data_IF_235048394288
#
_entry.id   IF_235048394288
#
_cell.length_a   1.000
_cell.length_b   1.000
_cell.length_c   1.000
_cell.angle_alpha   90.00
_cell.angle_beta   90.00
_cell.angle_gamma   90.00
#
_symmetry.space_group_name_H-M   'P 1'
#
loop_
_entity.id
_entity.type
_entity.pdbx_description
1 polymer ?
2 non-polymer ?
3 non-polymer ?
4 water ?
#
# COMPACT_ATOMS: atom_id res chain seq x y z
N UNK A 1 2.35 11.77 15.74
CA UNK A 1 2.38 11.42 14.35
C UNK A 1 1.07 11.72 13.71
N UNK A 2 1.07 11.66 12.40
CA UNK A 2 -0.10 11.93 11.60
C UNK A 2 -1.23 10.91 11.74
N UNK A 3 -2.48 11.34 11.62
CA UNK A 3 -3.60 10.43 11.55
C UNK A 3 -3.71 9.77 10.18
N UNK A 4 -2.96 10.28 9.18
CA UNK A 4 -3.05 9.81 7.82
C UNK A 4 -2.07 8.65 7.64
N UNK A 5 -2.52 7.49 8.06
CA UNK A 5 -1.72 6.29 8.09
C UNK A 5 -2.64 5.07 7.99
N UNK A 6 -2.02 3.89 8.14
CA UNK A 6 -2.72 2.60 8.22
C UNK A 6 -2.85 2.26 9.71
N UNK A 7 -4.07 2.18 10.23
CA UNK A 7 -4.23 2.07 11.66
C UNK A 7 -3.88 0.70 12.23
N UNK A 8 -4.02 -0.35 11.44
CA UNK A 8 -3.74 -1.71 11.84
C UNK A 8 -3.20 -2.47 10.66
N UNK A 9 -2.24 -3.35 10.95
CA UNK A 9 -1.60 -4.25 10.01
C UNK A 9 -2.03 -5.67 10.35
N UNK A 10 -2.28 -6.47 9.32
CA UNK A 10 -2.62 -7.90 9.48
C UNK A 10 -1.86 -8.73 8.47
N UNK A 11 -1.28 -9.84 8.94
CA UNK A 11 -0.60 -10.78 8.07
C UNK A 11 -1.23 -12.14 8.22
N UNK A 12 -0.97 -12.97 7.21
CA UNK A 12 -1.51 -14.32 7.17
C UNK A 12 -0.68 -15.30 7.94
N UNK A 13 -1.30 -16.46 8.18
CA UNK A 13 -0.69 -17.54 8.91
C UNK A 13 0.11 -18.44 8.00
N UNK A 14 1.23 -17.92 7.52
CA UNK A 14 2.16 -18.62 6.67
C UNK A 14 3.55 -18.55 7.36
N UNK A 15 4.46 -19.47 6.96
CA UNK A 15 5.83 -19.43 7.43
C UNK A 15 6.43 -18.01 7.23
N UNK A 16 7.23 -17.57 8.18
CA UNK A 16 7.89 -16.25 8.10
C UNK A 16 6.90 -15.11 8.09
N UNK A 17 5.80 -15.27 8.80
CA UNK A 17 4.84 -14.17 8.89
C UNK A 17 5.48 -12.98 9.61
N UNK A 18 6.48 -13.21 10.47
CA UNK A 18 7.14 -12.03 11.09
C UNK A 18 7.83 -11.05 9.96
N UNK A 19 8.32 -11.72 8.93
CA UNK A 19 8.89 -11.05 7.74
C UNK A 19 7.79 -10.34 6.94
N UNK A 20 6.64 -10.98 6.77
CA UNK A 20 5.50 -10.33 6.12
C UNK A 20 5.09 -9.09 6.93
N UNK A 21 5.08 -9.20 8.25
CA UNK A 21 4.71 -8.05 9.08
C UNK A 21 5.73 -6.92 8.92
N UNK A 22 7.03 -7.26 8.95
CA UNK A 22 8.02 -6.24 8.73
C UNK A 22 7.86 -5.56 7.38
N UNK A 23 7.40 -6.30 6.37
CA UNK A 23 7.15 -5.74 5.05
C UNK A 23 6.02 -4.69 5.14
N UNK A 24 4.90 -5.05 5.79
CA UNK A 24 3.83 -4.08 5.96
C UNK A 24 4.27 -2.86 6.79
N UNK A 25 5.07 -3.09 7.82
CA UNK A 25 5.55 -1.96 8.63
C UNK A 25 6.40 -1.02 7.76
N UNK A 26 7.22 -1.61 6.90
CA UNK A 26 8.06 -0.81 6.01
C UNK A 26 7.20 0.05 5.09
N UNK A 27 6.15 -0.51 4.52
CA UNK A 27 5.23 0.24 3.65
C UNK A 27 4.54 1.36 4.42
N UNK A 28 4.03 1.04 5.61
CA UNK A 28 3.36 2.06 6.41
C UNK A 28 4.28 3.23 6.69
N UNK A 29 5.54 2.91 7.00
CA UNK A 29 6.51 3.87 7.47
C UNK A 29 7.30 4.53 6.33
N UNK A 30 7.06 4.10 5.11
CA UNK A 30 7.76 4.59 3.93
C UNK A 30 7.51 6.07 3.82
N UNK A 31 8.60 6.87 3.70
CA UNK A 31 8.43 8.30 3.69
C UNK A 31 7.60 8.84 2.52
N UNK A 32 7.69 8.16 1.39
CA UNK A 32 6.90 8.52 0.24
C UNK A 32 5.44 8.19 0.39
N UNK A 33 5.13 7.02 0.94
CA UNK A 33 3.75 6.67 1.27
C UNK A 33 3.16 7.63 2.28
N UNK A 34 3.93 7.96 3.31
CA UNK A 34 3.45 8.93 4.32
C UNK A 34 3.19 10.28 3.67
N UNK A 35 4.07 10.71 2.76
CA UNK A 35 3.87 11.99 2.10
C UNK A 35 2.57 12.07 1.36
N UNK A 36 2.25 11.02 0.58
CA UNK A 36 1.02 11.07 -0.16
C UNK A 36 -0.22 10.89 0.74
N UNK A 37 -0.14 10.07 1.77
CA UNK A 37 -1.29 9.95 2.67
C UNK A 37 -1.57 11.27 3.40
N UNK A 38 -0.49 11.98 3.76
CA UNK A 38 -0.66 13.31 4.37
C UNK A 38 -1.22 14.27 3.32
N UNK A 39 -0.64 14.31 2.12
CA UNK A 39 -1.08 15.30 1.11
C UNK A 39 -2.51 15.11 0.71
N UNK A 40 -2.93 13.84 0.59
CA UNK A 40 -4.26 13.52 0.16
C UNK A 40 -5.24 13.23 1.31
N UNK A 41 -4.77 13.38 2.53
CA UNK A 41 -5.60 13.22 3.76
C UNK A 41 -6.31 11.88 3.80
N UNK A 42 -5.53 10.80 3.70
CA UNK A 42 -6.06 9.44 3.74
C UNK A 42 -5.68 8.75 5.01
N UNK A 43 -6.73 8.24 5.72
CA UNK A 43 -6.60 7.31 6.82
C UNK A 43 -7.20 6.00 6.39
N UNK A 44 -6.42 4.94 6.45
CA UNK A 44 -6.89 3.60 6.04
C UNK A 44 -6.89 2.73 7.28
N UNK A 45 -8.07 2.28 7.71
CA UNK A 45 -8.12 1.53 8.98
C UNK A 45 -7.28 0.25 9.01
N UNK A 46 -7.22 -0.46 7.88
CA UNK A 46 -6.59 -1.76 7.87
C UNK A 46 -5.78 -1.95 6.61
N UNK A 47 -4.54 -2.41 6.75
CA UNK A 47 -3.68 -2.83 5.64
C UNK A 47 -3.34 -4.29 5.92
N UNK A 48 -3.71 -5.20 5.02
CA UNK A 48 -3.51 -6.62 5.20
C UNK A 48 -2.71 -7.22 4.07
N UNK A 49 -2.09 -8.35 4.38
CA UNK A 49 -1.52 -9.22 3.37
C UNK A 49 -2.60 -10.01 2.71
N UNK A 50 -2.60 -9.97 1.36
CA UNK A 50 -3.49 -10.65 0.52
C UNK A 50 -3.01 -12.11 0.40
N UNK A 51 -3.95 -13.05 0.38
CA UNK A 51 -3.59 -14.45 0.28
C UNK A 51 -2.83 -14.66 -1.04
N UNK A 52 -1.71 -15.42 -1.04
CA UNK A 52 -1.06 -15.68 -2.34
C UNK A 52 -1.75 -16.82 -3.08
N UNK A 62 -4.19 -9.43 -9.90
CA UNK A 62 -4.65 -9.66 -8.56
C UNK A 62 -3.54 -9.48 -7.53
N UNK A 63 -2.89 -8.33 -7.52
CA UNK A 63 -1.83 -8.09 -6.58
C UNK A 63 -2.18 -7.16 -5.44
N UNK A 64 -3.33 -6.53 -5.50
CA UNK A 64 -3.80 -5.69 -4.44
C UNK A 64 -5.30 -5.54 -4.53
N UNK A 65 -5.88 -5.00 -3.46
CA UNK A 65 -7.31 -4.75 -3.34
C UNK A 65 -7.53 -3.47 -2.56
N UNK A 66 -8.59 -2.74 -2.91
CA UNK A 66 -9.07 -1.64 -2.11
C UNK A 66 -10.55 -1.85 -1.86
N UNK A 67 -10.91 -2.17 -0.62
CA UNK A 67 -12.29 -2.40 -0.24
C UNK A 67 -12.90 -1.09 0.30
N UNK A 68 -14.04 -0.73 -0.29
CA UNK A 68 -14.85 0.40 0.19
C UNK A 68 -14.07 1.69 0.35
N UNK A 69 -13.35 2.04 -0.71
CA UNK A 69 -12.66 3.34 -0.79
C UNK A 69 -11.79 3.60 0.41
N UNK A 70 -10.97 2.61 0.69
CA UNK A 70 -9.97 2.78 1.68
C UNK A 70 -10.33 2.32 3.09
N UNK A 71 -11.43 1.59 3.25
CA UNK A 71 -11.68 0.95 4.53
C UNK A 71 -10.63 -0.11 4.83
N UNK A 72 -10.15 -0.77 3.79
CA UNK A 72 -9.21 -1.88 3.92
C UNK A 72 -8.48 -2.03 2.59
N UNK A 73 -7.15 -1.98 2.65
CA UNK A 73 -6.32 -2.28 1.48
C UNK A 73 -5.58 -3.59 1.76
N UNK A 74 -5.52 -4.44 0.73
CA UNK A 74 -4.77 -5.69 0.80
C UNK A 74 -3.68 -5.68 -0.27
N UNK A 75 -2.54 -6.30 0.05
CA UNK A 75 -1.40 -6.37 -0.88
C UNK A 75 -0.88 -7.80 -0.88
N UNK A 76 -0.66 -8.36 -2.08
CA UNK A 76 0.00 -9.64 -2.19
C UNK A 76 1.50 -9.42 -1.95
N UNK A 77 2.03 -9.96 -0.87
CA UNK A 77 3.45 -9.78 -0.54
C UNK A 77 4.28 -10.93 -1.07
N UNK A 78 3.67 -12.12 -1.20
CA UNK A 78 4.40 -13.36 -1.40
C UNK A 78 4.34 -13.83 -2.81
N UNK A 79 5.39 -14.53 -3.22
CA UNK A 79 5.44 -15.24 -4.49
C UNK A 79 5.24 -16.75 -4.35
N UNK A 80 5.25 -17.27 -3.16
CA UNK A 80 4.99 -18.69 -2.83
C UNK A 80 4.51 -18.75 -1.40
N UNK A 81 4.36 -19.93 -0.83
CA UNK A 81 3.79 -20.10 0.50
C UNK A 81 4.82 -20.48 1.51
N UNK A 82 6.09 -20.14 1.28
CA UNK A 82 7.12 -20.43 2.25
C UNK A 82 7.89 -19.16 2.58
N UNK A 83 8.86 -18.78 1.74
CA UNK A 83 9.70 -17.58 2.02
C UNK A 83 9.95 -16.70 0.79
N UNK A 84 9.18 -16.91 -0.29
CA UNK A 84 9.38 -16.02 -1.44
C UNK A 84 8.51 -14.78 -1.31
N UNK A 85 9.14 -13.62 -1.47
CA UNK A 85 8.47 -12.33 -1.40
C UNK A 85 8.69 -11.54 -2.66
N UNK A 86 7.66 -10.76 -2.99
CA UNK A 86 7.77 -9.79 -4.12
C UNK A 86 8.67 -8.56 -3.82
N UNK A 87 9.25 -8.04 -4.87
CA UNK A 87 10.18 -6.93 -4.68
C UNK A 87 9.46 -5.67 -4.19
N UNK A 88 10.15 -4.91 -3.36
CA UNK A 88 9.58 -3.76 -2.72
C UNK A 88 9.06 -2.73 -3.70
N UNK A 89 9.86 -2.42 -4.72
CA UNK A 89 9.43 -1.38 -5.64
C UNK A 89 8.08 -1.73 -6.24
N UNK A 90 7.90 -2.99 -6.63
CA UNK A 90 6.68 -3.39 -7.25
C UNK A 90 5.49 -3.31 -6.28
N UNK A 91 5.70 -3.80 -5.06
CA UNK A 91 4.61 -3.74 -4.06
C UNK A 91 4.27 -2.33 -3.67
N UNK A 92 5.26 -1.47 -3.49
CA UNK A 92 4.99 -0.07 -3.20
C UNK A 92 4.12 0.55 -4.29
N UNK A 93 4.44 0.28 -5.54
CA UNK A 93 3.64 0.82 -6.62
C UNK A 93 2.23 0.25 -6.64
N UNK A 94 2.05 -1.02 -6.34
CA UNK A 94 0.73 -1.59 -6.15
C UNK A 94 -0.03 -0.88 -5.02
N UNK A 95 0.65 -0.57 -3.93
CA UNK A 95 0.00 0.17 -2.84
C UNK A 95 -0.46 1.54 -3.32
N UNK A 96 0.37 2.24 -4.10
CA UNK A 96 -0.06 3.54 -4.65
C UNK A 96 -1.27 3.38 -5.55
N UNK A 97 -1.31 2.32 -6.36
CA UNK A 97 -2.47 2.01 -7.16
C UNK A 97 -3.70 1.86 -6.25
N UNK A 98 -3.60 1.05 -5.22
CA UNK A 98 -4.74 0.87 -4.33
C UNK A 98 -5.15 2.18 -3.65
N UNK A 99 -4.22 2.97 -3.21
CA UNK A 99 -4.58 4.27 -2.62
C UNK A 99 -5.33 5.16 -3.61
N UNK A 100 -4.95 5.10 -4.90
CA UNK A 100 -5.63 5.89 -5.91
C UNK A 100 -7.10 5.55 -5.97
N UNK A 101 -7.46 4.28 -5.72
CA UNK A 101 -8.82 3.83 -5.65
C UNK A 101 -9.60 4.39 -4.44
N UNK A 102 -8.96 5.11 -3.54
CA UNK A 102 -9.71 5.88 -2.55
C UNK A 102 -10.57 6.93 -3.23
N UNK A 103 -10.14 7.41 -4.42
CA UNK A 103 -10.79 8.49 -5.15
C UNK A 103 -11.44 7.97 -6.39
N UNK A 104 -10.77 7.14 -7.18
CA UNK A 104 -11.26 6.76 -8.51
C UNK A 104 -11.54 5.24 -8.54
N UNK A 105 -12.73 4.82 -8.87
CA UNK A 105 -13.06 3.43 -8.88
C UNK A 105 -12.56 2.63 -10.06
N UNK A 106 -12.60 3.28 -11.21
CA UNK A 106 -12.21 2.70 -12.47
C UNK A 106 -10.77 3.18 -12.83
N UNK A 107 -10.09 2.32 -13.64
CA UNK A 107 -8.76 2.64 -14.12
C UNK A 107 -8.81 3.54 -15.35
N UNK A 108 -9.48 4.68 -15.19
CA UNK A 108 -9.66 5.69 -16.22
C UNK A 108 -8.59 6.78 -16.29
N UNK A 109 -8.74 7.79 -17.18
CA UNK A 109 -7.72 8.79 -17.26
C UNK A 109 -7.50 9.54 -15.95
N UNK A 110 -8.54 9.77 -15.18
CA UNK A 110 -8.40 10.46 -13.94
C UNK A 110 -7.61 9.62 -12.89
N UNK A 111 -7.94 8.34 -12.89
CA UNK A 111 -7.17 7.38 -12.05
C UNK A 111 -5.73 7.46 -12.36
N UNK A 112 -5.37 7.30 -13.68
CA UNK A 112 -3.95 7.22 -13.99
C UNK A 112 -3.24 8.57 -13.82
N UNK A 113 -3.94 9.70 -14.02
CA UNK A 113 -3.34 10.98 -13.76
C UNK A 113 -2.94 11.09 -12.25
N UNK A 114 -3.87 10.77 -11.37
CA UNK A 114 -3.58 10.83 -9.96
C UNK A 114 -2.50 9.79 -9.59
N UNK A 115 -2.58 8.58 -10.14
CA UNK A 115 -1.54 7.59 -9.88
C UNK A 115 -0.17 8.12 -10.23
N UNK A 116 -0.02 8.76 -11.41
CA UNK A 116 1.29 9.29 -11.77
C UNK A 116 1.77 10.40 -10.80
N UNK A 117 0.81 11.24 -10.40
CA UNK A 117 1.18 12.34 -9.47
C UNK A 117 1.61 11.79 -8.11
N UNK A 118 0.87 10.81 -7.64
CA UNK A 118 1.23 10.17 -6.35
C UNK A 118 2.55 9.44 -6.43
N UNK A 119 2.79 8.77 -7.57
CA UNK A 119 4.04 8.05 -7.80
C UNK A 119 5.23 9.05 -7.73
N UNK A 120 5.06 10.17 -8.44
CA UNK A 120 6.14 11.16 -8.43
C UNK A 120 6.39 11.69 -7.01
N UNK A 121 5.32 12.01 -6.28
CA UNK A 121 5.48 12.47 -4.93
C UNK A 121 6.22 11.46 -4.05
N UNK A 122 5.79 10.23 -4.15
CA UNK A 122 6.30 9.17 -3.27
C UNK A 122 7.70 8.69 -3.62
N UNK A 123 8.16 9.02 -4.82
CA UNK A 123 9.50 8.63 -5.27
C UNK A 123 10.52 9.78 -5.17
N UNK A 124 10.14 10.91 -4.57
CA UNK A 124 10.99 12.07 -4.57
C UNK A 124 12.36 11.76 -3.96
N UNK A 125 13.40 12.32 -4.53
CA UNK A 125 14.78 12.02 -4.12
C UNK A 125 15.14 12.46 -2.74
N UNK A 126 14.42 13.42 -2.18
CA UNK A 126 14.76 13.95 -0.88
C UNK A 126 14.17 13.18 0.26
N UNK A 127 13.26 12.27 0.01
CA UNK A 127 12.60 11.55 1.08
C UNK A 127 13.40 10.41 1.62
X LIG B 1 -7.18 -1.41 -9.48
X LIG C 1 -6.87 -2.46 -7.61
X LIG C 1 -7.37 -3.58 -7.50
#
# INVERSE_FOLDING_TARGET
GSIYTFNELVVLDYPHKDRALRYLERLRDDTGIKKIMDSHRWTVPLLSEMDPAEHTRHDSKTLGLNHNQGAHIELRLRTDRYDGFRDYKTVKSTLIHELTHNVHGEHDSSFWELFRQLTKEADAADL
NI NI
OXY O1 O2
#
